data_IF_474409548016
#
_entry.id   IF_474409548016
#
_cell.length_a   1.000
_cell.length_b   1.000
_cell.length_c   1.000
_cell.angle_alpha   90.00
_cell.angle_beta   90.00
_cell.angle_gamma   90.00
#
_symmetry.space_group_name_H-M   'P 1'
#
loop_
_entity.id
_entity.type
_entity.pdbx_description
1 polymer ?
#
# COMPACT_ATOMS: atom_id res chain seq x y z
N UNK A 1 -28.18 -69.33 -2.63
CA UNK A 1 -27.96 -67.98 -1.06
C UNK A 1 -27.38 -67.22 -1.25
N UNK A 2 -28.33 -65.91 -1.04
CA UNK A 2 -27.99 -64.47 -1.42
C UNK A 2 -28.08 -63.76 -0.14
N UNK A 3 -26.94 -63.11 0.55
CA UNK A 3 -27.31 -62.33 1.75
C UNK A 3 -26.70 -61.30 1.00
N UNK A 4 -27.59 -60.50 1.02
CA UNK A 4 -28.00 -58.80 0.60
C UNK A 4 -28.10 -58.31 1.91
N UNK A 5 -26.93 -57.47 2.51
CA UNK A 5 -27.12 -56.33 3.48
C UNK A 5 -26.96 -55.23 2.84
N UNK A 6 -27.48 -53.95 2.99
CA UNK A 6 -27.28 -52.10 2.45
C UNK A 6 -26.57 -52.21 3.62
N UNK A 7 -25.19 -51.41 3.06
CA UNK A 7 -24.39 -50.32 4.10
C UNK A 7 -25.16 -49.05 4.26
N UNK A 8 -25.64 -48.72 4.91
CA UNK A 8 -25.31 -47.18 5.71
C UNK A 8 -24.59 -46.40 5.44
N UNK A 9 -24.73 -45.75 4.80
CA UNK A 9 -23.88 -44.58 4.62
C UNK A 9 -24.44 -43.53 5.65
N UNK A 10 -23.71 -43.56 6.44
CA UNK A 10 -23.72 -42.62 7.72
C UNK A 10 -23.31 -40.80 6.71
N UNK A 11 -23.87 -39.94 6.66
CA UNK A 11 -23.80 -39.24 6.53
C UNK A 11 -23.12 -37.82 7.82
N UNK A 12 -21.60 -37.60 7.55
CA UNK A 12 -20.87 -36.54 8.36
C UNK A 12 -20.91 -35.32 7.92
N UNK A 13 -21.10 -34.30 8.45
CA UNK A 13 -21.19 -33.02 8.36
C UNK A 13 -19.84 -32.41 7.72
N UNK A 14 -19.83 -31.99 5.96
CA UNK A 14 -18.31 -31.72 6.11
C UNK A 14 -18.28 -30.50 5.78
N UNK A 15 -17.91 -30.17 7.53
CA UNK A 15 -17.38 -28.90 8.67
C UNK A 15 -15.82 -28.37 7.75
N UNK A 16 -16.07 -27.22 7.21
CA UNK A 16 -15.21 -26.45 6.89
C UNK A 16 -13.33 -26.60 7.32
N UNK A 17 -13.30 -27.20 6.77
CA UNK A 17 -11.45 -27.45 7.32
C UNK A 17 -11.19 -26.89 5.57
N UNK A 18 -10.95 -25.26 6.37
CA UNK A 18 -9.24 -24.94 5.32
C UNK A 18 -8.29 -25.58 5.43
N UNK A 19 -8.07 -27.19 4.83
CA UNK A 19 -7.13 -27.99 4.70
C UNK A 19 -5.97 -27.27 3.95
N UNK A 20 -5.19 -26.19 5.10
CA UNK A 20 -4.25 -26.07 5.11
C UNK A 20 -3.22 -27.60 4.85
N UNK A 21 -3.17 -28.24 3.54
CA UNK A 21 -2.70 -29.42 3.23
C UNK A 21 -1.20 -28.97 3.81
N UNK A 22 -0.42 -29.85 4.53
CA UNK A 22 0.85 -29.56 4.65
C UNK A 22 1.38 -30.60 3.23
N UNK A 23 2.37 -29.09 2.94
CA UNK A 23 2.59 -29.61 1.48
C UNK A 23 3.75 -31.04 1.22
N UNK A 24 3.14 -31.81 0.95
CA UNK A 24 3.76 -32.92 0.60
C UNK A 24 5.51 -32.46 -0.25
N UNK A 25 6.42 -32.50 0.21
CA UNK A 25 7.39 -32.79 -0.86
C UNK A 25 8.17 -31.03 -0.82
N UNK A 26 7.70 -30.32 -0.23
CA UNK A 26 8.77 -29.20 -0.03
C UNK A 26 9.66 -28.82 0.91
N UNK A 27 10.80 -29.60 0.65
CA UNK A 27 11.91 -29.40 1.75
C UNK A 27 12.10 -28.01 1.59
N UNK A 28 12.42 -27.82 3.51
CA UNK A 28 12.53 -26.46 4.01
C UNK A 28 13.42 -25.66 3.68
N UNK A 29 14.61 -26.29 2.57
CA UNK A 29 15.41 -26.33 1.82
C UNK A 29 15.19 -25.10 0.23
N UNK A 30 14.10 -25.71 -0.15
CA UNK A 30 13.25 -24.76 -1.20
C UNK A 30 12.55 -23.85 -1.15
N UNK A 31 11.93 -23.70 -0.12
CA UNK A 31 11.22 -22.62 0.62
C UNK A 31 12.43 -21.24 0.83
N UNK A 32 13.32 -21.54 2.35
CA UNK A 32 14.28 -21.28 2.32
C UNK A 32 15.44 -20.68 0.97
N UNK A 33 15.28 -21.50 0.11
CA UNK A 33 15.90 -20.69 -1.11
C UNK A 33 15.26 -19.53 -1.74
N UNK A 34 14.10 -19.62 -2.01
CA UNK A 34 12.78 -19.01 -2.97
C UNK A 34 13.06 -17.62 -2.28
N UNK A 35 12.61 -17.54 -0.94
CA UNK A 35 12.89 -16.31 0.51
C UNK A 35 14.50 -15.76 0.08
N UNK A 36 15.34 -16.70 -0.26
CA UNK A 36 17.04 -15.96 0.09
C UNK A 36 16.56 -15.13 -1.29
N UNK A 37 16.50 -15.95 -2.54
CA UNK A 37 16.32 -15.67 -3.60
C UNK A 37 15.56 -13.80 -4.09
N UNK A 38 14.39 -14.03 -3.08
CA UNK A 38 13.76 -12.92 -3.10
C UNK A 38 14.53 -12.26 -2.02
N UNK A 39 15.22 -11.97 -1.52
CA UNK A 39 15.82 -11.41 -0.50
C UNK A 39 17.01 -10.59 -1.53
N UNK A 40 18.10 -11.56 -2.48
CA UNK A 40 18.62 -11.01 -2.90
C UNK A 40 18.63 -9.90 -3.74
N UNK A 41 17.24 -10.05 -4.63
CA UNK A 41 16.68 -9.42 -5.83
C UNK A 41 16.10 -8.03 -4.94
N UNK A 42 15.77 -7.84 -3.68
CA UNK A 42 16.05 -6.69 -3.14
C UNK A 42 17.06 -5.95 -2.88
N UNK A 43 18.49 -6.56 -2.74
CA UNK A 43 19.55 -5.62 -2.73
C UNK A 43 19.74 -4.59 -3.80
N UNK A 44 19.73 -5.12 -5.27
CA UNK A 44 19.50 -4.17 -5.91
C UNK A 44 18.67 -3.01 -5.98
N UNK A 45 17.40 -3.23 -5.69
CA UNK A 45 16.36 -2.55 -5.18
C UNK A 45 16.54 -1.28 -3.85
N UNK A 46 17.10 -1.63 -2.69
CA UNK A 46 17.37 -0.89 -1.87
C UNK A 46 18.59 -0.20 -2.08
N UNK A 47 19.39 -0.33 -3.28
CA UNK A 47 20.81 0.18 -3.47
C UNK A 47 20.55 1.17 -4.21
N UNK A 48 19.32 1.07 -5.60
CA UNK A 48 18.96 1.97 -6.49
C UNK A 48 17.96 2.81 -5.72
N UNK A 49 17.53 2.69 -4.23
CA UNK A 49 16.46 3.66 -3.94
C UNK A 49 17.07 4.75 -2.97
N UNK A 50 18.55 4.29 -2.15
CA UNK A 50 19.03 4.68 -1.58
C UNK A 50 19.89 5.86 -2.14
N UNK A 51 20.78 5.06 -3.20
CA UNK A 51 21.85 6.08 -4.34
C UNK A 51 20.95 6.98 -4.59
N UNK A 52 19.55 6.79 -5.44
CA UNK A 52 18.85 8.05 -5.95
C UNK A 52 18.54 8.94 -4.41
N UNK A 53 17.45 8.87 -3.72
CA UNK A 53 17.73 9.28 -2.47
C UNK A 53 19.16 10.21 -2.18
N UNK A 54 20.12 9.74 -2.09
CA UNK A 54 21.34 10.66 -1.90
C UNK A 54 21.70 11.43 -3.04
N UNK A 55 21.45 11.41 -4.28
CA UNK A 55 21.55 11.91 -5.61
C UNK A 55 20.95 13.48 -5.30
N UNK A 56 19.21 13.26 -4.46
CA UNK A 56 18.63 14.33 -4.63
C UNK A 56 18.84 15.68 -4.35
N UNK A 57 20.06 15.80 -2.78
CA UNK A 57 20.56 16.75 -3.18
C UNK A 57 21.76 17.69 -3.80
N UNK A 58 21.99 16.65 -4.87
CA UNK A 58 23.36 17.03 -5.78
C UNK A 58 22.85 17.50 -7.43
N UNK A 59 20.90 16.83 -7.07
CA UNK A 59 20.57 17.37 -8.49
C UNK A 59 19.73 18.48 -8.38
N UNK A 60 19.84 18.82 -7.08
CA UNK A 60 19.09 20.30 -7.17
C UNK A 60 20.17 21.49 -7.49
N UNK A 61 19.52 22.48 -8.49
CA UNK A 61 20.06 23.55 -9.10
C UNK A 61 20.45 24.23 -8.08
N UNK A 62 22.24 24.83 -7.97
CA UNK A 62 22.42 25.96 -7.43
C UNK A 62 22.76 25.13 -6.00
N UNK A 63 23.51 25.74 -5.03
CA UNK A 63 24.32 25.53 -3.49
C UNK A 63 23.68 24.48 -2.93
N UNK A 64 23.55 23.67 -2.21
CA UNK A 64 22.31 23.40 -1.12
C UNK A 64 22.14 23.78 -0.29
N UNK A 65 23.72 24.13 0.58
CA UNK A 65 24.05 25.01 1.47
C UNK A 65 23.68 26.26 1.52
N UNK A 66 23.90 27.36 0.33
CA UNK A 66 23.24 28.78 0.39
C UNK A 66 21.90 28.74 0.14
N UNK A 67 21.01 27.21 -0.39
CA UNK A 67 19.29 27.56 -0.24
C UNK A 67 18.63 26.96 1.13
N UNK A 68 19.71 26.53 2.27
CA UNK A 68 19.42 25.95 3.33
C UNK A 68 19.58 27.16 4.55
N UNK A 69 20.35 28.03 4.39
CA UNK A 69 20.89 28.66 4.87
C UNK A 69 19.88 30.27 4.08
N UNK A 70 19.97 30.75 3.61
CA UNK A 70 18.87 31.42 2.90
C UNK A 70 20.01 32.94 2.66
N UNK A 71 19.21 33.83 2.05
CA UNK A 71 20.07 35.10 1.44
C UNK A 71 21.03 35.72 2.33
N UNK A 72 20.79 35.45 3.85
CA UNK A 72 21.93 36.22 4.60
C UNK A 72 22.97 36.08 5.20
N UNK A 73 23.34 34.57 4.86
CA UNK A 73 24.24 33.61 5.54
C UNK A 73 25.47 34.49 4.63
N UNK A 74 26.31 34.63 5.95
CA UNK A 74 27.90 34.64 5.81
C UNK A 74 28.62 33.55 5.05
N UNK A 75 29.97 34.03 4.41
CA UNK A 75 30.84 32.75 4.02
C UNK A 75 30.99 31.97 5.16
N UNK A 76 31.53 32.13 6.31
CA UNK A 76 31.89 31.57 7.38
C UNK A 76 30.84 30.61 7.60
N UNK A 77 29.49 31.01 8.09
CA UNK A 77 28.15 30.20 8.10
C UNK A 77 27.82 28.84 7.26
N UNK A 78 28.24 29.13 5.74
CA UNK A 78 28.11 28.45 4.76
C UNK A 78 29.31 27.21 4.57
N UNK A 79 30.51 27.69 5.27
CA UNK A 79 31.46 26.79 5.35
C UNK A 79 31.53 25.92 6.64
N UNK A 80 31.09 26.39 7.71
CA UNK A 80 30.71 25.87 8.75
C UNK A 80 30.00 24.34 8.37
N UNK A 81 28.61 25.21 7.75
CA UNK A 81 27.79 23.98 7.05
C UNK A 81 27.51 22.70 6.79
N UNK A 82 28.84 23.20 5.46
CA UNK A 82 29.16 22.69 4.54
C UNK A 82 29.89 21.44 5.10
N UNK A 83 31.06 22.13 6.18
CA UNK A 83 31.96 21.15 7.12
C UNK A 83 30.92 20.21 7.47
N UNK A 84 29.97 20.39 8.63
CA UNK A 84 29.23 19.68 9.39
C UNK A 84 28.80 18.79 9.03
N UNK A 85 27.81 18.83 7.71
CA UNK A 85 27.06 18.08 6.67
C UNK A 85 28.35 16.46 5.28
N UNK A 86 29.43 17.48 5.76
CA UNK A 86 30.23 16.29 5.11
C UNK A 86 30.30 16.67 3.64
N UNK A 87 30.05 18.08 2.83
CA UNK A 87 29.86 18.23 1.99
C UNK A 87 30.67 18.79 1.28
N UNK A 88 32.14 19.17 1.88
CA UNK A 88 33.33 19.39 1.89
C UNK A 88 34.06 18.48 1.33
N UNK A 89 33.69 17.17 1.38
CA UNK A 89 34.68 16.41 1.03
C UNK A 89 34.30 15.46 -0.75
N UNK A 90 34.80 14.79 -1.46
CA UNK A 90 34.54 14.47 -2.51
C UNK A 90 33.39 13.22 -2.83
N UNK A 91 32.60 13.16 -3.48
CA UNK A 91 31.60 12.62 -3.80
C UNK A 91 31.60 11.60 -3.51
N UNK A 92 32.31 10.81 -3.63
CA UNK A 92 32.31 8.90 -3.23
C UNK A 92 32.70 8.88 -1.95
N UNK A 93 33.34 9.65 -1.24
CA UNK A 93 33.12 9.71 0.22
C UNK A 93 31.90 10.06 1.01
N UNK A 94 31.28 11.21 0.52
CA UNK A 94 29.79 11.69 0.89
C UNK A 94 29.20 10.12 0.68
N UNK A 95 28.47 9.82 -0.48
CA UNK A 95 28.43 8.39 -0.78
C UNK A 95 28.48 7.23 0.43
N UNK A 96 29.53 6.56 0.80
CA UNK A 96 30.05 5.99 1.96
C UNK A 96 29.70 6.37 2.78
N UNK A 97 29.79 7.37 3.34
CA UNK A 97 29.48 8.10 4.78
C UNK A 97 27.72 8.06 4.93
N UNK A 98 27.12 8.43 3.81
CA UNK A 98 25.52 8.32 3.92
C UNK A 98 24.90 7.00 3.69
N UNK A 99 25.60 5.94 3.40
CA UNK A 99 25.66 4.28 3.16
C UNK A 99 25.93 3.82 4.73
N UNK A 100 26.94 4.61 5.33
CA UNK A 100 27.44 3.86 6.47
C UNK A 100 25.93 4.69 7.50
N UNK A 101 25.71 5.51 7.87
CA UNK A 101 24.67 6.22 8.45
C UNK A 101 23.72 5.66 7.92
N UNK A 102 22.54 5.48 6.61
CA UNK A 102 21.44 4.76 6.64
C UNK A 102 21.45 3.29 7.07
N UNK A 103 23.02 2.38 7.25
CA UNK A 103 23.18 1.16 7.54
C UNK A 103 23.19 1.41 9.13
N UNK A 104 23.64 2.20 9.52
CA UNK A 104 23.48 2.35 10.75
C UNK A 104 21.99 3.11 11.48
N UNK A 105 20.92 3.64 10.81
CA UNK A 105 19.62 3.89 11.33
C UNK A 105 19.97 5.50 11.61
N UNK A 106 21.47 6.06 11.40
CA UNK A 106 21.36 7.65 11.36
C UNK A 106 21.24 8.28 10.15
N UNK A 107 19.85 8.81 10.08
CA UNK A 107 19.71 9.92 8.92
C UNK A 107 20.39 11.17 9.06
N UNK A 108 21.00 11.94 9.28
CA UNK A 108 21.44 12.89 10.01
C UNK A 108 20.21 14.00 10.93
N UNK A 109 20.44 14.86 10.62
CA UNK A 109 19.80 15.98 11.64
C UNK A 109 18.82 17.15 10.89
N UNK A 110 18.07 17.56 11.17
CA UNK A 110 17.33 18.33 10.52
C UNK A 110 17.68 19.76 11.38
N UNK A 111 18.01 20.58 10.03
CA UNK A 111 18.13 21.99 10.68
C UNK A 111 17.22 22.87 10.89
N UNK A 112 15.98 22.58 10.40
CA UNK A 112 14.64 23.68 10.70
C UNK A 112 14.14 23.47 12.54
N UNK A 113 14.08 22.17 12.41
CA UNK A 113 13.31 21.08 13.21
C UNK A 113 14.56 21.50 14.80
N UNK A 114 15.81 20.91 14.23
CA UNK A 114 17.12 21.04 15.27
C UNK A 114 17.18 19.83 16.16
N UNK A 115 16.17 18.44 15.51
CA UNK A 115 16.04 17.21 15.91
C UNK A 115 16.73 16.17 14.62
N UNK A 116 17.38 15.05 15.24
CA UNK A 116 17.52 13.39 14.89
C UNK A 116 16.34 13.10 13.50
N UNK A 117 16.58 13.25 12.39
CA UNK A 117 15.85 13.10 11.07
C UNK A 117 15.21 11.71 11.43
N UNK A 118 15.73 10.65 12.10
CA UNK A 118 15.18 9.32 12.33
C UNK A 118 13.67 9.49 13.02
N UNK A 119 14.45 10.21 14.34
CA UNK A 119 13.53 10.46 15.90
C UNK A 119 12.02 11.58 15.19
N UNK A 120 12.23 12.72 14.12
CA UNK A 120 10.95 12.86 13.31
C UNK A 120 10.41 12.09 12.39
N UNK A 121 10.85 11.67 11.56
CA UNK A 121 10.41 10.26 10.81
C UNK A 121 9.24 9.15 11.32
N UNK A 122 10.16 8.49 12.44
CA UNK A 122 9.60 7.66 12.60
C UNK A 122 8.34 7.85 14.16
N UNK A 123 8.23 8.87 14.54
CA UNK A 123 7.44 9.94 15.42
C UNK A 123 6.03 9.92 14.35
N UNK A 124 6.04 10.26 13.42
CA UNK A 124 5.31 10.42 11.86
C UNK A 124 4.72 9.71 11.29
N UNK A 125 5.18 8.67 11.46
CA UNK A 125 5.45 7.06 10.11
C UNK A 125 3.68 6.32 11.12
N UNK A 126 3.86 6.18 12.10
CA UNK A 126 2.69 5.42 13.02
C UNK A 126 1.13 6.23 12.04
N UNK A 127 1.12 7.61 12.44
CA UNK A 127 0.18 8.57 12.05
C UNK A 127 -0.36 7.90 9.75
N UNK A 128 0.99 7.61 9.42
CA UNK A 128 0.77 7.65 7.71
C UNK A 128 0.23 6.06 7.58
N UNK A 129 0.72 5.34 8.78
CA UNK A 129 0.15 3.82 8.75
C UNK A 129 -1.33 3.88 8.92
N UNK A 130 -1.46 3.99 9.96
CA UNK A 130 -2.74 4.33 11.11
C UNK A 130 -4.10 4.85 10.02
N UNK A 131 -3.65 5.61 9.17
CA UNK A 131 -4.25 6.43 7.50
C UNK A 131 -4.23 5.03 6.06
N UNK A 132 -3.71 4.65 5.85
CA UNK A 132 -3.59 3.53 5.17
C UNK A 132 -4.31 2.50 5.06
N UNK A 133 -4.06 1.66 6.15
CA UNK A 133 -4.72 0.55 7.01
C UNK A 133 -6.21 0.51 7.08
N UNK A 134 -6.81 1.46 7.50
CA UNK A 134 -8.49 1.60 7.34
C UNK A 134 -8.75 2.22 5.76
N UNK A 135 -8.20 3.00 5.44
CA UNK A 135 -8.21 3.13 3.44
C UNK A 135 -8.64 1.65 2.71
N UNK A 136 -7.14 1.12 2.73
CA UNK A 136 -7.50 -0.22 2.43
C UNK A 136 -8.77 -1.13 3.27
N UNK A 137 -8.29 -1.53 3.86
CA UNK A 137 -9.63 -2.21 4.17
C UNK A 137 -10.97 -1.41 4.04
N UNK A 138 -11.63 -0.38 3.93
CA UNK A 138 -12.51 0.43 3.14
C UNK A 138 -13.23 0.14 1.97
N UNK A 139 -11.45 0.24 1.32
CA UNK A 139 -11.61 -0.28 -0.24
C UNK A 139 -11.94 -1.33 -0.35
N UNK A 140 -11.42 -2.42 0.38
CA UNK A 140 -11.88 -3.69 -0.14
C UNK A 140 -13.61 -4.21 0.40
N UNK A 141 -13.83 -3.49 1.62
CA UNK A 141 -15.15 -3.75 2.24
C UNK A 141 -16.05 -2.89 1.09
N UNK A 142 -15.55 -2.66 0.40
CA UNK A 142 -16.45 -1.51 -1.20
C UNK A 142 -16.49 -2.67 -1.67
N UNK A 143 -15.36 -2.88 -2.39
CA UNK A 143 -14.81 -3.72 -3.66
C UNK A 143 -15.20 -4.97 -3.72
N UNK A 144 -15.29 -5.68 -2.80
CA UNK A 144 -15.99 -6.99 -3.17
C UNK A 144 -16.93 -6.95 -3.09
N UNK A 145 -17.86 -6.50 -2.27
CA UNK A 145 -19.36 -6.88 -2.17
C UNK A 145 -20.12 -6.39 -4.20
N UNK A 146 -19.44 -4.70 -4.15
CA UNK A 146 -19.68 -4.25 -5.58
C UNK A 146 -19.44 -4.97 -6.71
N UNK A 147 -18.00 -5.58 -6.84
CA UNK A 147 -17.54 -6.14 -7.65
C UNK A 147 -18.10 -7.78 -7.66
N UNK A 148 -18.53 -8.34 -6.64
CA UNK A 148 -19.22 -9.69 -6.65
C UNK A 148 -20.96 -9.44 -7.67
N UNK A 149 -21.12 -8.56 -6.60
CA UNK A 149 -22.41 -7.97 -7.45
C UNK A 149 -23.16 -7.81 -8.70
N UNK A 150 -21.68 -7.15 -8.97
CA UNK A 150 -21.83 -6.65 -10.79
C UNK A 150 -21.33 -7.36 -11.59
N UNK A 151 -20.44 -8.86 -11.28
CA UNK A 151 -20.12 -9.98 -12.04
C UNK A 151 -21.40 -11.02 -11.99
N UNK A 152 -22.60 -10.90 -10.70
CA UNK A 152 -23.38 -11.88 -11.15
C UNK A 152 -24.79 -11.34 -11.41
N UNK A 153 -24.94 -9.95 -11.66
CA UNK A 153 -25.96 -9.22 -12.64
C UNK A 153 -25.72 -8.93 -13.96
N UNK A 154 -23.87 -9.48 -14.55
CA UNK A 154 -23.81 -8.86 -15.91
C UNK A 154 -24.73 -8.50 -17.06
N UNK A 155 -24.31 -7.56 -17.59
CA UNK A 155 -25.05 -7.00 -18.32
C UNK A 155 -26.55 -6.05 -18.02
N UNK A 156 -27.05 -6.59 -16.74
CA UNK A 156 -28.39 -5.87 -15.94
C UNK A 156 -27.93 -4.10 -15.92
N UNK A 157 -28.89 -3.99 -15.01
CA UNK A 157 -28.68 -2.29 -14.62
C UNK A 157 -28.32 -2.14 -13.47
N UNK A 158 -28.07 -3.22 -12.86
CA UNK A 158 -27.05 -3.28 -11.07
C UNK A 158 -25.64 -2.97 -11.90
N UNK A 159 -25.10 -3.83 -12.57
CA UNK A 159 -23.61 -3.50 -13.45
C UNK A 159 -23.63 -2.38 -14.19
N UNK A 160 -24.18 -1.85 -15.02
CA UNK A 160 -24.14 -0.88 -15.07
C UNK A 160 -23.61 0.77 -14.42
N UNK A 161 -24.94 0.60 -13.31
CA UNK A 161 -24.20 1.06 -12.60
C UNK A 161 -23.57 1.12 -11.65
N UNK A 162 -23.00 -0.02 -11.04
CA UNK A 162 -21.79 -0.27 -10.66
C UNK A 162 -20.59 0.00 -11.20
N UNK A 163 -20.63 -0.18 -12.22
CA UNK A 163 -19.15 -0.04 -13.36
C UNK A 163 -19.24 1.70 -13.52
N UNK A 164 -20.41 2.16 -13.69
CA UNK A 164 -20.57 3.51 -14.07
C UNK A 164 -20.01 4.74 -12.29
N UNK A 165 -20.56 4.30 -11.55
CA UNK A 165 -19.89 4.36 -10.40
C UNK A 165 -18.54 4.20 -10.17
N UNK A 166 -17.37 2.90 -10.48
CA UNK A 166 -16.31 2.96 -10.26
C UNK A 166 -15.71 3.64 -11.50
N UNK A 167 -15.75 4.14 -12.55
CA UNK A 167 -15.58 4.77 -13.72
C UNK A 167 -15.28 6.24 -13.29
N UNK A 168 -16.64 6.98 -12.19
CA UNK A 168 -16.37 8.13 -11.93
C UNK A 168 -15.39 7.80 -10.56
N UNK A 169 -15.28 7.04 -10.02
CA UNK A 169 -13.96 6.91 -8.80
C UNK A 169 -12.76 6.65 -9.18
N UNK A 170 -12.52 5.98 -10.20
CA UNK A 170 -10.92 6.19 -11.11
C UNK A 170 -10.70 6.93 -11.39
N UNK A 171 -11.75 8.05 -12.26
CA UNK A 171 -11.69 8.99 -13.41
C UNK A 171 -11.57 10.67 -11.91
N UNK A 172 -11.79 10.51 -10.90
CA UNK A 172 -12.00 11.54 -9.73
C UNK A 172 -10.43 11.63 -8.90
N UNK A 173 -9.75 12.55 -9.53
CA UNK A 173 -8.55 12.57 -9.06
C UNK A 173 -8.97 12.84 -7.21
N UNK A 174 -8.12 11.99 -6.39
CA UNK A 174 -8.23 12.19 -4.66
C UNK A 174 -8.39 13.60 -4.02
N UNK A 175 -7.31 14.37 -4.64
CA UNK A 175 -7.27 15.99 -4.46
C UNK A 175 -7.75 16.69 -4.54
N UNK A 176 -9.07 16.40 -5.94
CA UNK A 176 -10.63 17.24 -6.25
C UNK A 176 -11.59 16.67 -5.16
N UNK A 177 -11.45 15.31 -4.70
CA UNK A 177 -12.45 14.95 -3.87
C UNK A 177 -12.68 15.52 -2.50
N UNK A 178 -11.10 15.31 -2.09
CA UNK A 178 -10.80 15.74 -0.47
C UNK A 178 -11.75 17.08 0.29
N UNK A 179 -11.73 18.20 -0.77
CA UNK A 179 -12.10 19.52 -0.26
C UNK A 179 -13.63 19.59 -0.70
N UNK A 180 -14.23 18.88 -1.81
CA UNK A 180 -15.76 18.50 -2.05
C UNK A 180 -16.10 17.69 -0.77
N UNK A 181 -15.69 16.67 -0.40
CA UNK A 181 -16.01 16.24 1.30
C UNK A 181 -15.52 16.85 2.36
N UNK A 182 -14.97 17.75 2.30
CA UNK A 182 -15.06 18.82 3.27
C UNK A 182 -16.41 19.92 3.38
N UNK A 183 -16.19 20.30 2.64
CA UNK A 183 -16.95 21.10 2.39
C UNK A 183 -18.58 21.02 2.64
N UNK A 184 -18.59 19.76 2.35
CA UNK A 184 -20.43 18.72 2.40
C UNK A 184 -20.31 18.43 3.81
N UNK A 185 -19.59 17.60 4.40
CA UNK A 185 -19.41 16.74 5.80
C UNK A 185 -19.32 17.70 6.92
N UNK A 186 -18.19 18.35 6.62
CA UNK A 186 -17.34 19.33 7.09
C UNK A 186 -17.66 20.28 7.28
N UNK A 187 -18.05 21.36 6.57
CA UNK A 187 -19.07 22.82 6.25
C UNK A 187 -20.35 22.85 6.43
N UNK A 188 -20.70 22.18 5.53
CA UNK A 188 -22.90 22.58 5.43
C UNK A 188 -22.95 21.71 6.18
N UNK A 189 -22.36 20.34 6.86
CA UNK A 189 -23.75 19.23 7.29
C UNK A 189 -22.99 19.54 9.50
N UNK A 190 -21.31 20.13 9.19
CA UNK A 190 -21.03 20.21 10.30
C UNK A 190 -20.81 18.22 11.07
N UNK A 191 -20.94 17.59 10.64
CA UNK A 191 -20.60 16.11 11.09
C UNK A 191 -19.50 15.89 11.23
N UNK A 192 -18.48 16.01 10.31
CA UNK A 192 -16.96 15.24 10.25
C UNK A 192 -16.12 16.92 10.50
N UNK A 193 -14.69 16.52 11.81
CA UNK A 193 -14.29 17.40 11.47
C UNK A 193 -13.27 17.79 10.45
N UNK A 194 -12.61 18.85 9.44
CA UNK A 194 -12.26 19.08 8.51
C UNK A 194 -10.45 19.24 8.64
N UNK A 195 -10.09 19.26 9.73
CA UNK A 195 -9.01 18.60 9.56
C UNK A 195 -7.89 17.60 11.42
N UNK A 196 -6.90 17.76 11.15
CA UNK A 196 -6.36 16.92 12.40
C UNK A 196 -6.31 15.53 12.51
N UNK A 197 -6.14 14.95 13.65
CA UNK A 197 -5.89 13.50 14.45
C UNK A 197 -6.40 13.23 15.66
N UNK A 198 -7.15 14.06 16.08
CA UNK A 198 -7.29 13.85 17.62
C UNK A 198 -8.90 13.12 17.71
N UNK A 199 -9.42 12.09 17.24
CA UNK A 199 -10.39 10.93 17.18
C UNK A 199 -10.91 10.30 15.97
N UNK A 200 -11.53 9.24 16.33
CA UNK A 200 -12.21 8.57 15.36
C UNK A 200 -12.31 9.57 13.97
N UNK A 201 -13.62 10.06 14.16
CA UNK A 201 -14.15 11.29 13.22
C UNK A 201 -12.95 11.87 12.49
N UNK A 202 -12.09 12.27 12.69
CA UNK A 202 -10.81 12.85 11.73
C UNK A 202 -10.28 11.88 10.87
N UNK A 203 -10.79 10.58 10.73
CA UNK A 203 -9.96 9.50 9.91
C UNK A 203 -11.50 8.69 8.75
N UNK A 204 -12.47 10.07 8.94
CA UNK A 204 -13.28 9.21 8.51
C UNK A 204 -13.33 10.09 7.09
N UNK A 205 -13.08 11.13 6.38
CA UNK A 205 -13.12 11.95 5.36
C UNK A 205 -11.91 11.55 4.91
N UNK A 206 -10.82 11.66 5.40
CA UNK A 206 -9.07 11.24 4.70
C UNK A 206 -9.24 9.42 4.30
N UNK A 207 -10.09 8.81 4.97
CA UNK A 207 -10.17 7.46 4.78
C UNK A 207 -10.79 7.22 3.53
N UNK A 208 -12.02 7.97 3.09
CA UNK A 208 -13.04 8.05 1.85
C UNK A 208 -12.22 8.25 0.94
N UNK A 209 -11.46 9.20 1.04
CA UNK A 209 -10.92 10.24 0.08
C UNK A 209 -9.85 9.41 -0.62
N UNK A 210 -9.13 8.63 0.11
CA UNK A 210 -8.18 7.72 0.07
C UNK A 210 -8.63 6.82 -0.83
N UNK A 211 -9.43 6.02 -0.37
CA UNK A 211 -10.24 4.53 -0.38
C UNK A 211 -10.83 4.71 -1.73
N UNK A 212 -11.72 5.69 -1.95
CA UNK A 212 -12.26 5.75 -2.91
C UNK A 212 -11.95 5.58 -4.55
N UNK A 213 -10.64 5.73 -4.69
CA UNK A 213 -9.83 5.71 -6.22
C UNK A 213 -9.39 4.12 -6.22
N UNK A 214 -9.13 3.47 -4.96
CA UNK A 214 -8.20 2.30 -4.91
C UNK A 214 -9.86 1.26 -4.92
N UNK A 215 -10.77 1.33 -4.45
CA UNK A 215 -12.03 0.90 -4.26
C UNK A 215 -12.56 0.18 -5.59
N UNK A 216 -12.75 1.95 -6.56
CA UNK A 216 -12.96 1.45 -8.00
C UNK A 216 -12.14 0.88 -8.80
N UNK A 217 -10.77 0.75 -8.53
CA UNK A 217 -9.92 -0.29 -9.24
C UNK A 217 -10.38 -1.94 -9.11
N UNK A 218 -10.05 -1.93 -7.36
CA UNK A 218 -10.50 -3.32 -7.04
C UNK A 218 -12.07 -3.82 -7.50
N UNK A 219 -12.97 -2.56 -7.23
CA UNK A 219 -14.13 -3.68 -7.95
C UNK A 219 -14.40 -3.77 -9.13
N UNK A 220 -13.82 -3.54 -9.93
CA UNK A 220 -13.34 -3.33 -11.30
C UNK A 220 -12.92 -4.88 -11.42
N UNK A 221 -11.86 -5.35 -10.45
CA UNK A 221 -10.79 -6.49 -10.47
C UNK A 221 -11.41 -7.40 -10.30
N UNK A 222 -12.36 -7.49 -9.28
CA UNK A 222 -13.38 -7.99 -8.63
C UNK A 222 -13.97 -8.54 -9.33
N UNK A 223 -14.77 -8.19 -10.38
CA UNK A 223 -15.91 -8.07 -11.26
C UNK A 223 -15.32 -9.00 -12.32
N UNK A 224 -14.21 -8.52 -13.23
CA UNK A 224 -13.74 -9.89 -14.19
C UNK A 224 -12.97 -10.56 -13.83
N UNK A 225 -12.48 -10.73 -12.19
CA UNK A 225 -11.99 -12.38 -12.19
C UNK A 225 -13.19 -12.81 -11.78
N UNK A 226 -14.35 -12.77 -11.29
CA UNK A 226 -15.08 -13.11 -11.02
C UNK A 226 -15.99 -14.18 -12.02
N UNK A 227 -15.91 -12.89 -13.26
CA UNK A 227 -16.45 -13.40 -14.39
C UNK A 227 -15.73 -14.80 -15.08
N UNK A 228 -14.42 -14.22 -15.19
CA UNK A 228 -13.83 -15.58 -15.94
C UNK A 228 -14.02 -16.80 -14.76
N UNK A 229 -13.89 -17.03 -13.57
CA UNK A 229 -14.26 -17.78 -12.60
C UNK A 229 -15.42 -18.92 -12.42
N UNK A 230 -16.69 -17.56 -12.84
CA UNK A 230 -17.89 -18.41 -12.95
C UNK A 230 -18.15 -18.96 -14.41
N UNK A 231 -17.06 -18.45 -15.24
CA UNK A 231 -17.34 -19.36 -16.42
C UNK A 231 -16.85 -20.76 -16.26
N UNK A 232 -16.00 -21.31 -15.50
CA UNK A 232 -15.05 -22.37 -15.75
C UNK A 232 -15.79 -23.69 -15.23
N UNK A 233 -15.19 -24.68 -16.11
CA UNK A 233 -16.02 -26.14 -16.29
C UNK A 233 -16.09 -26.83 -14.44
N UNK A 234 -15.28 -26.28 -13.49
CA UNK A 234 -14.98 -27.13 -12.45
C UNK A 234 -16.57 -25.92 -11.47
N UNK A 235 -16.96 -24.71 -11.57
CA UNK A 235 -18.16 -24.37 -11.40
C UNK A 235 -20.05 -24.87 -12.20
N UNK A 236 -19.91 -24.83 -13.23
CA UNK A 236 -20.62 -25.90 -13.89
C UNK A 236 -20.49 -27.34 -13.39
N UNK A 237 -19.56 -27.94 -13.17
CA UNK A 237 -19.41 -29.37 -12.30
C UNK A 237 -20.25 -28.87 -10.62
N UNK A 238 -20.07 -28.01 -9.65
CA UNK A 238 -20.88 -27.50 -8.77
C UNK A 238 -21.79 -27.44 -8.74
N UNK A 239 -22.83 -26.38 -10.04
CA UNK A 239 -23.64 -26.52 -10.10
C UNK A 239 -24.72 -27.65 -10.53
N UNK A 240 -24.08 -28.69 -11.19
CA UNK A 240 -24.64 -30.19 -11.66
C UNK A 240 -24.53 -30.80 -10.48
N UNK A 241 -23.90 -30.92 -9.29
CA UNK A 241 -24.10 -31.64 -8.30
C UNK A 241 -25.24 -31.16 -6.94
N UNK A 242 -25.52 -29.65 -7.91
CA UNK A 242 -26.64 -29.32 -6.72
C UNK A 242 -26.50 -28.27 -5.64
N UNK A 243 -24.92 -27.43 -5.82
CA UNK A 243 -24.99 -26.69 -4.60
C UNK A 243 -26.01 -25.36 -4.72
N UNK A 244 -26.06 -24.71 -4.00
CA UNK A 244 -26.82 -23.50 -3.97
C UNK A 244 -25.85 -22.05 -4.72
N UNK A 245 -26.23 -21.98 -5.41
CA UNK A 245 -25.67 -20.51 -5.90
C UNK A 245 -25.16 -19.46 -4.89
N UNK A 246 -25.02 -19.66 -3.85
CA UNK A 246 -24.38 -18.85 -2.15
C UNK A 246 -22.74 -19.67 -2.81
N UNK A 247 -23.18 -21.10 -2.40
CA UNK A 247 -22.09 -22.36 -1.95
C UNK A 247 -21.03 -21.48 -3.39
N UNK A 248 -21.69 -21.68 -4.58
CA UNK A 248 -21.17 -21.89 -5.56
C UNK A 248 -20.26 -20.34 -5.90
N UNK A 249 -20.88 -19.07 -5.49
CA UNK A 249 -19.80 -17.99 -5.39
C UNK A 249 -19.04 -17.69 -4.08
N UNK A 250 -19.43 -17.96 -3.35
CA UNK A 250 -18.88 -17.82 -1.79
C UNK A 250 -17.87 -18.79 -1.61
N UNK A 251 -17.86 -19.93 -2.06
CA UNK A 251 -17.14 -21.26 -1.48
C UNK A 251 -16.00 -21.60 -2.44
N UNK A 252 -16.36 -20.98 -4.08
CA UNK A 252 -15.80 -21.99 -5.01
C UNK A 252 -15.14 -20.66 -6.04
N UNK A 253 -15.67 -19.80 -6.77
CA UNK A 253 -15.22 -18.97 -7.51
C UNK A 253 -14.60 -18.12 -6.57
N UNK A 254 -14.85 -17.28 -5.55
CA UNK A 254 -14.19 -15.83 -4.85
C UNK A 254 -13.17 -16.55 -4.34
N UNK A 255 -12.74 -17.31 -4.04
CA UNK A 255 -11.44 -17.60 -3.13
C UNK A 255 -10.09 -17.99 -4.36
N UNK A 256 -10.61 -18.00 -5.68
CA UNK A 256 -9.94 -17.99 -6.86
C UNK A 256 -9.71 -17.02 -7.32
N UNK A 257 -11.08 -16.17 -7.73
CA UNK A 257 -10.71 -15.02 -7.78
C UNK A 257 -9.99 -14.12 -6.90
N UNK A 258 -10.11 -14.06 -6.04
CA UNK A 258 -9.17 -12.77 -5.10
C UNK A 258 -7.38 -13.42 -5.08
N UNK A 259 -7.23 -14.36 -6.00
CA UNK A 259 -5.77 -14.67 -6.16
C UNK A 259 -5.11 -13.71 -6.54
N UNK A 260 -5.63 -13.00 -7.91
CA UNK A 260 -5.50 -11.81 -8.52
C UNK A 260 -5.08 -10.37 -7.71
N UNK A 261 -6.30 -10.14 -7.11
CA UNK A 261 -6.52 -9.09 -6.53
C UNK A 261 -5.73 -9.28 -5.41
N UNK A 262 -5.28 -9.98 -4.53
CA UNK A 262 -3.72 -9.44 -3.54
C UNK A 262 -2.39 -9.29 -4.26
N UNK A 263 -2.35 -9.72 -5.75
CA UNK A 263 -1.00 -8.27 -6.63
C UNK A 263 -1.59 -7.23 -6.46
N UNK A 264 -2.84 -7.03 -7.01
CA UNK A 264 -3.18 -5.19 -7.44
C UNK A 264 -3.15 -4.99 -6.35
N UNK A 265 -3.42 -5.53 -5.34
CA UNK A 265 -3.24 -4.70 -3.75
C UNK A 265 -1.86 -3.91 -3.44
N UNK A 266 -0.78 -5.13 -3.79
CA UNK A 266 0.48 -4.73 -3.38
C UNK A 266 0.91 -3.10 -4.28
N UNK A 267 0.45 -3.71 -5.77
CA UNK A 267 0.67 -2.51 -6.72
C UNK A 267 0.08 -1.06 -6.14
N UNK A 268 -1.38 -1.41 -5.69
CA UNK A 268 -2.10 -0.06 -5.40
C UNK A 268 -1.80 0.39 -4.29
N UNK A 269 -0.88 -0.30 -3.06
CA UNK A 269 0.14 0.04 -1.94
C UNK A 269 0.81 1.60 -2.51
N UNK A 270 1.84 1.25 -3.30
CA UNK A 270 2.42 2.26 -3.61
C UNK A 270 1.49 3.90 -4.04
N UNK A 271 0.72 3.54 -4.78
CA UNK A 271 -0.12 4.41 -5.48
C UNK A 271 -0.91 5.76 -4.52
N UNK A 272 -1.46 4.48 -3.19
CA UNK A 272 -1.95 4.94 -1.73
C UNK A 272 -0.86 5.68 -0.96
N UNK A 273 0.43 5.30 -1.11
CA UNK A 273 1.52 5.96 -0.52
C UNK A 273 1.68 7.32 -1.03
N UNK A 274 1.41 7.82 -2.25
CA UNK A 274 1.25 8.87 -2.53
C UNK A 274 0.65 9.72 -2.66
N UNK A 275 -0.79 9.21 -2.62
CA UNK A 275 -1.73 9.94 -2.47
C UNK A 275 -1.80 10.45 -0.88
N UNK A 276 -1.25 9.58 -0.38
CA UNK A 276 -1.64 9.84 1.07
C UNK A 276 -0.59 11.30 1.79
N UNK A 277 0.47 11.82 0.92
CA UNK A 277 1.16 12.55 1.04
C UNK A 277 -0.30 14.00 0.36
N UNK A 278 -0.60 13.75 -0.25
CA UNK A 278 -1.60 14.86 -0.78
C UNK A 278 -3.12 15.19 0.51
N UNK A 279 -3.52 14.03 0.73
CA UNK A 279 -4.29 13.84 1.62
C UNK A 279 -3.91 14.00 3.25
N UNK A 280 -2.80 13.83 3.46
CA UNK A 280 -2.47 14.32 4.60
C UNK A 280 -2.11 15.52 4.74
N UNK A 281 -1.43 16.38 3.86
CA UNK A 281 -1.89 17.62 3.67
C UNK A 281 -2.94 18.32 3.50
N UNK A 282 -3.87 17.94 2.86
CA UNK A 282 -5.38 18.84 3.18
C UNK A 282 -5.61 18.80 4.55
N UNK A 283 -6.03 17.54 5.07
CA UNK A 283 -6.36 17.46 6.29
C UNK A 283 -6.03 17.66 7.41
N UNK A 284 -4.52 18.35 7.21
CA UNK A 284 -3.59 17.97 8.27
C UNK A 284 -3.40 17.17 9.08
N UNK A 285 -3.21 15.98 8.70
CA UNK A 285 -3.23 14.62 9.14
C UNK A 285 -1.24 14.70 9.26
N UNK A 286 -1.06 14.39 11.07
CA UNK A 286 0.25 14.31 10.82
C UNK A 286 1.26 13.63 10.54
N UNK A 287 0.82 13.13 9.48
CA UNK A 287 1.96 12.04 8.46
C UNK A 287 3.13 12.37 7.97
N UNK A 288 3.66 11.19 7.40
CA UNK A 288 5.00 11.02 6.83
C UNK A 288 5.08 12.07 5.50
N UNK A 289 3.85 11.90 4.81
CA UNK A 289 3.46 12.94 3.72
C UNK A 289 3.36 13.79 4.09
N UNK A 290 3.06 14.81 5.06
CA UNK A 290 2.78 15.94 5.65
C UNK A 290 4.21 16.49 6.00
N UNK A 291 4.74 15.69 6.88
CA UNK A 291 6.46 16.13 6.98
C UNK A 291 7.48 16.43 6.02
N UNK A 292 7.29 15.20 4.84
CA UNK A 292 8.04 15.37 3.64
C UNK A 292 7.70 17.00 2.93
N UNK A 293 6.16 17.15 2.65
CA UNK A 293 6.03 18.52 2.19
C UNK A 293 6.40 19.55 3.04
N UNK A 294 6.47 19.72 3.95
CA UNK A 294 6.82 20.99 4.81
C UNK A 294 8.15 20.73 4.92
N UNK A 295 8.93 19.68 4.97
CA UNK A 295 10.81 19.34 4.62
C UNK A 295 11.22 20.07 3.41
N UNK A 296 10.37 19.82 1.83
CA UNK A 296 10.71 20.36 1.10
C UNK A 296 10.38 22.24 1.23
N UNK A 297 9.37 22.32 1.67
CA UNK A 297 8.99 23.84 1.51
C UNK A 297 10.15 24.72 2.19
N UNK A 298 10.41 23.70 3.36
CA UNK A 298 11.90 24.86 3.88
C UNK A 298 13.11 24.14 3.31
N UNK A 299 13.29 23.94 2.58
CA UNK A 299 14.63 23.02 2.04
C UNK A 299 15.35 22.60 2.84
N UNK A 300 14.86 21.95 3.91
CA UNK A 300 15.40 21.01 4.71
C UNK A 300 15.69 19.26 4.54
N UNK A 301 17.07 19.40 3.79
CA UNK A 301 17.17 18.05 2.67
C UNK A 301 17.77 17.11 3.26
N UNK A 302 18.25 17.43 4.49
CA UNK A 302 18.26 16.03 5.25
C UNK A 302 17.05 15.06 5.78
N UNK A 303 15.67 15.96 5.69
CA UNK A 303 14.74 15.65 6.63
C UNK A 303 13.96 15.05 5.50
N UNK A 304 14.23 15.79 4.18
CA UNK A 304 13.59 15.09 2.77
C UNK A 304 14.20 14.18 2.53
N UNK A 305 15.25 13.76 2.68
CA UNK A 305 16.35 12.54 2.14
C UNK A 305 15.33 11.68 3.54
N UNK A 306 15.39 12.02 4.40
CA UNK A 306 14.69 10.62 5.56
C UNK A 306 13.51 9.89 5.32
N UNK A 307 12.38 11.21 4.88
CA UNK A 307 11.36 11.04 4.54
C UNK A 307 10.88 9.84 3.05
N UNK A 308 11.91 10.38 2.30
CA UNK A 308 11.74 9.99 1.19
C UNK A 308 11.95 8.44 0.89
N UNK A 309 13.67 8.33 2.05
CA UNK A 309 13.99 6.74 2.74
C UNK A 309 13.53 6.21 2.55
N UNK A 310 12.57 6.25 3.78
CA UNK A 310 11.47 5.77 4.41
C UNK A 310 9.99 5.05 3.74
N UNK A 311 9.47 6.14 2.50
CA UNK A 311 8.69 5.75 2.14
C UNK A 311 8.95 4.52 0.90
N UNK A 312 10.09 5.03 0.35
CA UNK A 312 10.85 4.22 -0.40
C UNK A 312 11.12 2.84 0.46
N UNK A 313 11.01 2.94 1.17
CA UNK A 313 11.64 1.19 1.88
C UNK A 313 10.24 0.93 2.19
N UNK A 314 9.28 1.44 2.70
CA UNK A 314 8.11 0.96 3.26
C UNK A 314 7.51 0.22 1.82
N UNK A 315 7.59 1.15 0.60
CA UNK A 315 6.82 0.63 -0.32
C UNK A 315 7.37 -0.82 -0.82
N UNK A 316 8.87 -1.32 -0.81
CA UNK A 316 9.59 -2.13 -1.14
C UNK A 316 9.65 -3.31 -0.26
N UNK A 317 9.09 -2.75 1.11
CA UNK A 317 8.65 -4.00 2.02
C UNK A 317 7.77 -4.67 2.01
N UNK A 318 6.17 -4.02 1.79
CA UNK A 318 5.05 -3.97 1.49
C UNK A 318 4.92 -5.06 -0.26
N UNK A 319 5.88 -4.70 -0.95
CA UNK A 319 6.31 -5.56 -2.02
C UNK A 319 6.41 -6.82 -2.03
N UNK A 320 7.41 -6.80 -1.24
CA UNK A 320 8.05 -8.34 -0.77
C UNK A 320 7.10 -9.04 0.34
N UNK A 321 6.16 -8.61 1.17
CA UNK A 321 5.26 -9.31 2.07
C UNK A 321 4.43 -9.61 1.08
N UNK A 322 3.95 -8.72 0.29
CA UNK A 322 2.43 -8.98 -0.97
C UNK A 322 3.03 -10.64 -1.73
N UNK A 323 4.17 -10.33 -2.16
CA UNK A 323 4.99 -11.15 -2.85
C UNK A 323 5.19 -12.89 -2.01
N UNK A 324 5.62 -12.38 -0.93
CA UNK A 324 5.56 -13.86 -0.16
C UNK A 324 4.12 -13.94 0.59
N UNK A 325 3.13 -13.01 0.60
CA UNK A 325 1.45 -13.66 0.61
C UNK A 325 0.99 -14.52 -0.83
N UNK A 326 1.24 -13.97 -1.68
CA UNK A 326 0.89 -13.96 -3.20
C UNK A 326 1.41 -15.67 -3.27
N UNK A 327 2.67 -15.96 -3.17
CA UNK A 327 3.61 -17.62 -2.79
C UNK A 327 2.62 -18.22 -1.94
N UNK A 328 2.42 -18.10 -0.52
CA UNK A 328 1.34 -18.79 0.35
C UNK A 328 -0.28 -19.08 -0.13
N UNK A 329 -0.39 -18.37 -0.77
CA UNK A 329 -1.64 -18.46 -1.42
C UNK A 329 -1.60 -19.15 -2.69
N UNK A 330 -0.86 -19.18 -3.39
CA UNK A 330 -0.93 -19.44 -4.95
C UNK A 330 -0.13 -21.02 -5.12
N UNK A 331 -0.44 -22.14 -4.75
CA UNK A 331 0.08 -23.05 -4.87
C UNK A 331 0.85 -23.52 -6.48
N UNK A 332 0.38 -22.81 -7.33
CA UNK A 332 0.51 -23.24 -8.89
C UNK A 332 1.93 -22.32 -9.01
N UNK A 333 2.37 -21.11 -8.05
CA UNK A 333 3.61 -20.57 -8.24
C UNK A 333 4.76 -20.89 -7.83
N UNK A 334 4.54 -21.97 -6.55
CA UNK A 334 5.15 -23.02 -5.90
C UNK A 334 5.96 -24.08 -6.76
N UNK A 335 5.95 -24.04 -8.19
CA UNK A 335 6.66 -25.25 -9.18
C UNK A 335 8.08 -24.07 -9.59
#
# INVERSE_FOLDING_TARGET
MLDSSPRSVHGLPCVLRLRFHPADGMTMQKALRTTLRRLLLLLPVLWLVVSAVFLLIHLVPGDPVQQMLGEGATASDIAALRHAYGLDVPLPLQYLHYWRGVLHGDLGRSLRLNAPVAQLVFSRYPYTIALALPAILFSILLALPAGIASALHRAQWQDRWLSVISLFGLSFPSFALAPILILFFGIWLDWLPVSGAGSWRHFVLPVITLGSGMAAILTRMVRTTMLEELGQDYIRTARAKGLSERAVVYRHALPNALIPLLTVLGLQFGTLLAGAIVTETIFSWPGLGRLTISAISNRDYPLVQGCILTIGLTYVLVNLATDVLYGAVNPRVRQ
#
